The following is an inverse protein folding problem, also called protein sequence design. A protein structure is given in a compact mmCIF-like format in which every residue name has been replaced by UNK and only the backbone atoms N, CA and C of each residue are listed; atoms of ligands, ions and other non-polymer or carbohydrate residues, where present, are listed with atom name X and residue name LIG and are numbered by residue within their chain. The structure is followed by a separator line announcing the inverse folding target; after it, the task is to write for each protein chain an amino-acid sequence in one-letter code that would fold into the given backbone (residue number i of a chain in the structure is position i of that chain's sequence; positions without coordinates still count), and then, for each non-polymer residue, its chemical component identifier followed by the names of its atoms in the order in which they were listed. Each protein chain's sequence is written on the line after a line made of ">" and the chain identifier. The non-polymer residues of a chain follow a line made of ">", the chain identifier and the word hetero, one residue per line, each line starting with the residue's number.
data_IF_628362513759
#
_entry.id   IF_628362513759
#
_cell.length_a   1.000
_cell.length_b   1.000
_cell.length_c   1.000
_cell.angle_alpha   90.00
_cell.angle_beta   90.00
_cell.angle_gamma   90.00
#
_symmetry.space_group_name_H-M   'P 1'
#
loop_
_entity.id
_entity.type
_entity.pdbx_description
1 polymer ?
#
# COMPACT_ATOMS: atom_id res chain seq x y z
N UNK A 1 -6.25 -11.68 -30.25
CA UNK A 1 -5.86 -10.07 -30.71
C UNK A 1 -5.05 -10.41 -30.12
N UNK A 2 -3.94 -10.18 -30.73
CA UNK A 2 -2.32 -9.71 -29.99
C UNK A 2 -1.86 -9.06 -28.85
N UNK A 3 -1.55 -9.90 -27.83
CA UNK A 3 -1.53 -9.24 -26.37
C UNK A 3 -0.34 -8.27 -26.49
N UNK A 4 -1.31 -6.72 -26.65
CA UNK A 4 -0.17 -5.70 -26.71
C UNK A 4 0.55 -5.84 -25.51
N UNK A 5 1.75 -6.07 -25.31
CA UNK A 5 2.59 -6.33 -23.98
C UNK A 5 2.83 -5.16 -23.38
N UNK A 6 2.17 -5.12 -22.15
CA UNK A 6 1.85 -4.22 -21.36
C UNK A 6 3.19 -3.41 -20.99
N UNK A 7 3.49 -2.45 -21.56
CA UNK A 7 4.92 -1.82 -21.03
C UNK A 7 4.61 -0.93 -19.54
N UNK A 8 5.22 -1.84 -18.65
CA UNK A 8 5.31 -1.43 -17.32
C UNK A 8 6.16 -0.20 -17.09
N UNK A 9 6.13 0.74 -16.59
CA UNK A 9 6.59 2.05 -16.10
C UNK A 9 7.54 1.54 -15.22
N UNK A 10 8.59 2.05 -15.18
CA UNK A 10 9.24 2.51 -13.75
C UNK A 10 9.21 2.95 -13.18
N UNK A 11 9.04 3.42 -11.52
CA UNK A 11 8.75 3.82 -10.51
C UNK A 11 10.30 4.51 -9.94
N UNK A 12 9.85 6.31 -10.16
CA UNK A 12 11.16 6.87 -9.77
C UNK A 12 11.63 6.66 -8.03
N UNK A 13 10.32 6.32 -6.86
CA UNK A 13 10.97 5.88 -5.78
C UNK A 13 9.69 4.45 -5.86
N UNK A 14 10.34 3.67 -4.85
CA UNK A 14 9.45 2.19 -4.68
C UNK A 14 9.56 2.53 -3.23
N UNK A 15 10.25 3.17 -2.48
CA UNK A 15 10.49 3.27 -0.93
C UNK A 15 9.32 3.32 -0.30
N UNK A 16 8.49 4.63 -0.98
CA UNK A 16 7.26 4.73 0.15
C UNK A 16 5.94 3.87 0.01
N UNK A 17 5.86 2.80 -1.32
CA UNK A 17 4.98 1.97 -1.91
C UNK A 17 5.28 0.98 -1.22
N UNK A 18 6.40 0.32 -1.14
CA UNK A 18 6.94 -0.92 0.34
C UNK A 18 6.52 -0.79 0.93
N UNK A 19 6.86 0.28 1.86
CA UNK A 19 6.88 0.80 3.50
C UNK A 19 5.58 1.12 3.44
N UNK A 20 4.60 1.63 3.10
CA UNK A 20 2.97 1.36 2.83
C UNK A 20 2.03 -0.02 3.43
N UNK A 21 2.95 -0.76 2.11
CA UNK A 21 2.30 -1.98 1.88
C UNK A 21 2.66 -3.08 3.41
N UNK A 22 3.97 -3.01 3.39
CA UNK A 22 4.02 -3.75 4.77
C UNK A 22 4.12 -3.24 5.70
N UNK A 23 3.90 -1.71 6.32
CA UNK A 23 3.01 -1.58 7.36
C UNK A 23 1.11 -1.91 7.43
N UNK A 24 0.74 -1.93 6.31
CA UNK A 24 -0.51 -2.73 5.96
C UNK A 24 -0.56 -3.64 6.44
N UNK A 25 0.42 -4.25 6.51
CA UNK A 25 0.43 -6.07 6.34
C UNK A 25 0.41 -6.38 7.70
N UNK A 26 1.40 -5.34 8.81
CA UNK A 26 1.61 -5.47 9.92
C UNK A 26 0.83 -5.04 10.92
N UNK A 27 -0.44 -3.86 10.32
CA UNK A 27 -1.37 -3.69 10.97
C UNK A 27 -2.48 -4.79 11.11
N UNK A 28 -2.61 -5.29 9.87
CA UNK A 28 -3.95 -6.41 9.59
C UNK A 28 -3.01 -7.85 10.57
N UNK A 29 -2.14 -7.90 10.74
CA UNK A 29 -1.72 -9.44 11.51
C UNK A 29 -1.61 -8.55 13.16
N UNK A 30 -1.73 -7.52 13.71
CA UNK A 30 -2.05 -6.74 15.12
C UNK A 30 -3.77 -6.66 14.94
N UNK A 31 -4.58 -6.51 13.76
CA UNK A 31 -5.70 -7.00 14.23
C UNK A 31 -5.98 -8.28 14.40
N UNK A 32 -5.27 -9.17 13.99
CA UNK A 32 -5.74 -10.36 14.02
C UNK A 32 -5.24 -11.15 15.20
N UNK A 33 -3.71 -10.82 15.69
CA UNK A 33 -3.33 -10.81 17.33
C UNK A 33 -4.47 -10.29 18.40
N UNK A 34 -5.03 -9.32 17.90
CA UNK A 34 -6.34 -8.42 19.29
C UNK A 34 -7.47 -9.27 18.56
N UNK A 35 -7.92 -9.70 17.73
CA UNK A 35 -9.01 -10.48 18.15
C UNK A 35 -8.96 -11.56 18.69
N UNK A 36 -7.70 -12.53 18.44
CA UNK A 36 -7.61 -13.88 19.05
C UNK A 36 -7.35 -13.53 20.60
N UNK A 37 -6.92 -12.58 21.22
CA UNK A 37 -6.37 -12.13 22.28
C UNK A 37 -7.77 -11.97 23.03
N UNK A 38 -8.98 -10.82 22.58
CA UNK A 38 -10.16 -10.89 22.71
C UNK A 38 -11.19 -11.93 23.00
N UNK A 39 -10.93 -12.91 21.86
CA UNK A 39 -11.42 -14.26 22.58
C UNK A 39 -10.99 -15.16 23.54
N UNK A 40 -9.57 -15.23 23.97
CA UNK A 40 -9.26 -15.89 24.72
C UNK A 40 -9.27 -15.00 26.22
N UNK A 41 -9.84 -14.03 26.42
CA UNK A 41 -9.83 -13.23 27.30
C UNK A 41 -11.66 -13.43 28.12
N UNK A 42 -12.01 -13.60 26.91
CA UNK A 42 -13.45 -13.74 27.06
C UNK A 42 -14.27 -15.05 27.86
N UNK A 43 -12.67 -16.31 27.34
CA UNK A 43 -13.11 -17.23 28.20
C UNK A 43 -12.33 -17.87 29.42
N UNK A 44 -11.43 -16.95 29.32
CA UNK A 44 -10.38 -17.17 30.68
C UNK A 44 -10.84 -16.00 31.89
N UNK A 45 -11.09 -15.07 31.49
CA UNK A 45 -11.65 -13.29 31.95
C UNK A 45 -10.43 -12.87 32.66
N UNK A 46 -9.01 -13.28 32.58
CA UNK A 46 -7.82 -13.25 33.17
C UNK A 46 -7.26 -11.81 33.35
N UNK A 47 -6.73 -11.29 34.34
CA UNK A 47 -6.40 -9.84 34.29
C UNK A 47 -4.92 -9.99 33.37
N UNK A 48 -4.46 -10.55 33.37
CA UNK A 48 -3.54 -10.88 32.43
C UNK A 48 -3.40 -10.49 30.98
N UNK A 49 -4.64 -11.58 30.39
CA UNK A 49 -5.76 -11.21 28.96
C UNK A 49 -5.69 -10.16 28.52
N UNK A 50 -6.37 -9.77 29.90
CA UNK A 50 -6.96 -8.04 29.22
C UNK A 50 -5.89 -7.36 29.35
N UNK A 51 -5.01 -7.09 30.34
CA UNK A 51 -3.76 -6.32 29.73
C UNK A 51 -2.99 -6.78 28.61
N UNK A 52 -2.79 -7.49 27.98
CA UNK A 52 -2.15 -8.07 26.77
C UNK A 52 -3.23 -7.84 25.51
N UNK A 53 -5.11 -8.01 25.98
CA UNK A 53 -5.77 -7.00 25.12
C UNK A 53 -5.65 -5.48 24.69
N UNK A 54 -5.42 -4.75 25.46
CA UNK A 54 -5.18 -3.16 25.67
C UNK A 54 -4.06 -2.77 25.02
N UNK A 55 -2.62 -3.73 25.15
CA UNK A 55 -1.74 -3.63 24.31
C UNK A 55 -1.53 -3.86 23.00
N UNK A 56 -2.07 -5.25 22.89
CA UNK A 56 -2.38 -5.59 21.63
C UNK A 56 -3.28 -4.31 20.48
N UNK A 57 -4.57 -3.79 20.87
CA UNK A 57 -5.12 -2.72 20.50
C UNK A 57 -4.51 -1.61 20.60
N UNK A 58 -3.92 -1.15 21.29
CA UNK A 58 -2.83 0.57 20.97
C UNK A 58 -1.68 0.48 20.30
N UNK A 59 -0.60 -0.92 20.28
CA UNK A 59 0.09 -1.30 19.21
C UNK A 59 -1.09 -1.41 17.51
N UNK A 60 -1.74 -1.99 17.56
CA UNK A 60 -2.70 -1.81 16.43
C UNK A 60 -3.09 -0.36 15.91
N UNK A 61 -3.54 0.13 16.90
CA UNK A 61 -4.42 1.49 16.36
C UNK A 61 -2.82 2.31 16.15
N UNK A 62 -1.49 1.95 16.35
CA UNK A 62 -0.29 2.88 16.24
C UNK A 62 0.34 2.34 14.87
N UNK A 63 0.07 1.13 14.38
CA UNK A 63 0.49 0.34 12.88
C UNK A 63 -0.29 1.06 12.55
N UNK A 64 -1.78 1.20 12.33
CA UNK A 64 -2.61 1.72 11.20
C UNK A 64 -2.81 3.07 11.30
N UNK A 65 -2.07 3.92 12.36
CA UNK A 65 -2.21 5.35 11.91
C UNK A 65 -0.76 5.73 10.95
N UNK A 66 0.65 4.90 11.52
CA UNK A 66 1.77 4.65 10.65
C UNK A 66 1.42 4.13 8.78
N UNK A 67 0.35 3.09 8.94
CA UNK A 67 0.11 3.18 7.67
C UNK A 67 -0.49 3.81 7.09
N UNK A 68 -1.47 4.67 7.63
CA UNK A 68 -2.39 5.17 6.78
C UNK A 68 -1.40 6.98 6.29
N UNK A 69 -0.88 7.17 7.34
CA UNK A 69 0.52 8.26 7.19
C UNK A 69 1.02 7.90 5.41
N UNK A 70 2.06 6.60 5.79
CA UNK A 70 2.76 6.66 4.77
C UNK A 70 2.00 5.70 2.85
N UNK A 71 0.75 5.52 3.43
CA UNK A 71 -0.04 5.50 2.52
C UNK A 71 -0.63 6.58 1.66
N UNK A 72 -0.47 7.72 2.35
CA UNK A 72 -0.84 9.23 1.52
C UNK A 72 0.49 9.85 1.09
N UNK A 73 1.93 8.88 1.63
CA UNK A 73 3.09 9.21 0.78
C UNK A 73 3.31 9.04 -0.36
N UNK A 74 2.65 7.66 -0.75
CA UNK A 74 2.79 6.83 -1.71
C UNK A 74 2.04 7.48 -3.01
N UNK A 75 2.46 8.80 -3.60
CA UNK A 75 1.65 9.81 -4.68
C UNK A 75 2.25 8.62 -6.14
N UNK A 76 1.50 8.80 -7.59
CA UNK A 76 1.63 8.45 -8.59
C UNK A 76 2.07 9.73 -9.20
N UNK A 77 3.22 9.10 -9.73
CA UNK A 77 3.94 10.17 -10.48
C UNK A 77 3.47 10.80 -11.44
N UNK A 78 2.25 10.31 -12.67
CA UNK A 78 1.70 10.83 -13.76
C UNK A 78 0.68 11.08 -13.16
N UNK A 79 -0.36 10.87 -12.40
CA UNK A 79 -1.65 11.78 -11.79
C UNK A 79 -1.80 12.96 -10.44
N UNK A 80 -0.61 12.35 -9.85
CA UNK A 80 -0.26 12.94 -8.41
C UNK A 80 -1.06 12.39 -7.17
N UNK A 81 -2.29 11.69 -7.99
CA UNK A 81 -2.87 11.05 -7.00
C UNK A 81 -2.37 9.97 -6.02
N UNK A 82 -3.45 9.64 -4.84
CA UNK A 82 -2.72 8.54 -4.00
C UNK A 82 -3.17 7.48 -4.24
N UNK A 83 -2.57 6.47 -4.88
CA UNK A 83 -3.54 5.19 -5.53
C UNK A 83 -3.74 3.97 -4.24
N UNK A 84 -2.91 3.95 -3.51
CA UNK A 84 -3.27 3.27 -2.13
C UNK A 84 -4.24 3.59 -1.21
N UNK A 85 -4.80 4.40 -1.71
CA UNK A 85 -5.85 5.23 -0.83
C UNK A 85 -7.10 5.61 -1.50
N UNK A 86 -8.54 5.45 -1.08
CA UNK A 86 -9.58 5.42 -1.68
C UNK A 86 -9.97 6.66 -1.33
N UNK A 87 -10.31 7.99 -2.61
CA UNK A 87 -10.68 9.49 -2.39
C UNK A 87 -11.48 9.63 -2.90
N UNK A 88 -12.38 8.52 -3.32
CA UNK A 88 -14.06 8.66 -4.08
C UNK A 88 -13.86 9.04 -4.91
N UNK A 89 -12.82 10.05 -5.94
CA UNK A 89 -12.78 9.90 -7.26
C UNK A 89 -12.89 8.76 -8.27
N UNK A 90 -13.78 9.40 -9.41
CA UNK A 90 -13.95 8.14 -10.22
C UNK A 90 -12.62 6.94 -10.58
N UNK A 91 -12.89 5.87 -10.54
CA UNK A 91 -11.60 4.67 -10.81
C UNK A 91 -11.63 5.12 -12.36
N UNK A 92 -10.31 4.76 -12.74
CA UNK A 92 -10.26 3.87 -14.16
C UNK A 92 -11.14 2.95 -14.19
N UNK A 93 -11.23 2.20 -15.57
CA UNK A 93 -11.91 1.18 -15.99
C UNK A 93 -10.85 -0.01 -15.80
N UNK A 94 -9.62 -0.43 -16.10
CA UNK A 94 -8.35 -1.29 -15.99
C UNK A 94 -8.06 -1.26 -14.56
N UNK A 95 -8.69 -0.67 -13.48
CA UNK A 95 -8.22 -0.39 -11.74
C UNK A 95 -9.58 -2.24 -11.45
N UNK A 96 -8.58 -3.13 -11.32
CA UNK A 96 -10.03 -3.88 -10.83
C UNK A 96 -10.05 -4.31 -9.38
N UNK A 97 -11.72 -4.63 -9.04
CA UNK A 97 -11.66 -4.90 -7.86
C UNK A 97 -11.80 -5.90 -7.60
N UNK A 98 -11.07 -6.70 -6.37
CA UNK A 98 -11.27 -8.11 -5.73
C UNK A 98 -12.18 -7.86 -4.66
N UNK A 99 -13.16 -8.41 -4.49
CA UNK A 99 -14.28 -8.57 -3.63
C UNK A 99 -13.55 -9.52 -2.74
N UNK A 100 -13.97 -8.92 -1.26
CA UNK A 100 -14.62 -7.90 -0.78
C UNK A 100 -13.96 -6.86 -0.17
N UNK A 101 -12.70 -6.82 -0.88
CA UNK A 101 -12.05 -5.60 -1.34
C UNK A 101 -12.35 -4.51 -1.83
N UNK A 102 -11.61 -2.98 -1.20
CA UNK A 102 -11.85 -2.13 -1.64
C UNK A 102 -10.68 -1.84 -2.60
N UNK A 103 -10.40 -1.10 -3.52
CA UNK A 103 -9.63 -0.91 -5.46
C UNK A 103 -8.31 -0.20 -4.26
N UNK A 104 -8.17 0.41 -2.94
CA UNK A 104 -6.83 0.41 -2.79
C UNK A 104 -6.14 -0.61 -1.90
N UNK A 105 -6.65 -1.68 -1.13
CA UNK A 105 -6.42 -2.38 -0.25
C UNK A 105 -5.83 -3.69 -1.26
N UNK A 106 -6.56 -3.72 -2.78
CA UNK A 106 -6.75 -4.98 -4.05
C UNK A 106 -5.09 -4.34 -4.53
N UNK A 107 -4.90 -3.25 -4.60
CA UNK A 107 -3.68 -2.29 -5.00
C UNK A 107 -2.76 -2.79 -4.36
N UNK A 108 -2.54 -1.92 -2.90
CA UNK A 108 -1.42 -2.84 -1.91
C UNK A 108 -1.42 -4.32 -2.00
N UNK A 109 -2.24 -5.21 -1.85
CA UNK A 109 -1.78 -6.34 -1.88
C UNK A 109 -1.22 -7.14 -3.52
N UNK A 110 -1.54 -6.28 -4.73
CA UNK A 110 -0.39 -6.29 -5.65
C UNK A 110 0.73 -5.89 -5.85
N UNK A 111 0.96 -4.59 -4.97
CA UNK A 111 2.79 -4.26 -4.68
C UNK A 111 2.95 -5.50 -4.13
N UNK A 112 2.55 -6.18 -2.51
CA UNK A 112 3.13 -6.93 -1.95
C UNK A 112 3.36 -8.41 -2.85
N UNK A 113 2.26 -9.22 -3.75
CA UNK A 113 2.57 -10.27 -4.28
C UNK A 113 3.67 -10.17 -5.76
N UNK A 114 3.37 -9.36 -6.36
CA UNK A 114 3.40 -9.34 -7.28
C UNK A 114 4.45 -8.17 -7.81
N UNK A 115 4.78 -7.64 -7.10
CA UNK A 115 5.60 -6.33 -6.65
C UNK A 115 4.94 -5.17 -7.70
N UNK A 116 4.04 -4.97 -8.42
CA UNK A 116 3.15 -4.14 -9.26
C UNK A 116 2.26 -3.69 -9.41
N UNK A 117 1.43 -2.55 -9.40
CA UNK A 117 0.51 -1.71 -9.57
C UNK A 117 -0.15 -1.58 -10.29
N UNK A 118 -1.35 -1.38 -10.40
CA UNK A 118 -1.74 -0.46 -11.41
C UNK A 118 -2.34 1.08 -10.26
N UNK A 119 -2.56 2.27 -11.10
CA UNK A 119 -2.99 3.36 -9.94
C UNK A 119 -4.33 3.47 -10.81
N UNK A 120 -5.37 3.57 -9.40
CA UNK A 120 -6.90 3.35 -9.77
C UNK A 120 -7.21 4.30 -10.31
N UNK A 121 -6.59 5.57 -10.22
CA UNK A 121 -6.48 7.01 -11.33
C UNK A 121 -6.47 7.15 -12.45
N UNK A 122 -5.28 7.17 -12.85
CA UNK A 122 -4.98 6.82 -14.23
C UNK A 122 -4.71 5.74 -15.12
N UNK A 123 -4.97 4.50 -14.63
CA UNK A 123 -4.36 3.03 -14.95
C UNK A 123 -3.56 2.66 -15.49
N UNK A 124 -2.50 3.70 -14.79
CA UNK A 124 -1.28 3.61 -15.27
C UNK A 124 -0.39 2.30 -14.63
N UNK A 125 0.09 1.40 -15.26
CA UNK A 125 0.79 0.23 -14.99
C UNK A 125 2.34 0.45 -14.30
N UNK A 126 2.69 -0.01 -12.82
CA UNK A 126 3.97 0.63 -12.67
C UNK A 126 4.75 -1.06 -12.18
N UNK A 127 5.99 -1.26 -12.43
CA UNK A 127 7.07 -2.26 -11.93
C UNK A 127 7.65 -1.17 -10.75
N UNK A 128 7.55 -2.19 -9.45
CA UNK A 128 9.04 -1.40 -8.81
C UNK A 128 10.11 -2.25 -8.86
N UNK A 129 9.92 -3.51 -9.74
CA UNK A 129 11.25 -4.01 -9.61
C UNK A 129 12.29 -3.16 -10.96
N UNK A 130 11.51 -2.63 -11.29
CA UNK A 130 12.17 -2.11 -12.89
C UNK A 130 13.26 -0.56 -12.04
N UNK A 131 13.93 -0.68 -12.55
CA UNK A 131 15.08 0.49 -12.22
C UNK A 131 14.71 1.84 -13.46
N UNK A 132 14.31 3.07 -12.79
CA UNK A 132 13.94 3.92 -12.92
C UNK A 132 15.90 3.80 -14.76
N UNK A 133 15.10 4.38 -15.46
CA UNK A 133 17.06 4.40 -16.30
C UNK A 133 16.99 5.85 -16.67
N UNK A 134 18.41 5.53 -15.43
CA UNK A 134 18.90 7.06 -15.24
C UNK A 134 19.00 7.82 -16.44
N UNK A 135 18.94 8.41 -16.59
CA UNK A 135 18.88 9.97 -18.08
C UNK A 135 20.45 10.02 -17.85
N UNK A 136 21.59 8.87 -18.60
CA UNK A 136 22.93 9.84 -18.34
C UNK A 136 22.76 10.73 -19.04
N UNK A 137 23.29 12.32 -18.47
CA UNK A 137 23.40 13.16 -18.56
C UNK A 137 22.56 14.09 -19.52
N UNK A 138 21.77 14.53 -19.45
CA UNK A 138 21.65 16.14 -19.65
C UNK A 138 22.53 17.44 -18.32
N UNK A 139 24.33 17.42 -18.71
CA UNK A 139 24.90 18.56 -17.96
C UNK A 139 23.79 20.16 -18.41
N UNK A 140 23.00 20.36 -17.42
CA UNK A 140 22.73 21.41 -17.57
C UNK A 140 23.96 22.22 -17.24
N UNK A 141 24.09 23.10 -18.28
CA UNK A 141 25.74 23.70 -18.33
C UNK A 141 24.79 25.20 -17.95
N UNK A 142 24.66 25.59 -16.55
CA UNK A 142 23.76 26.92 -16.33
C UNK A 142 24.93 27.84 -16.44
N UNK A 143 25.15 28.62 -17.71
CA UNK A 143 25.37 29.56 -17.79
C UNK A 143 25.45 31.06 -16.67
N UNK A 144 26.72 31.20 -16.22
CA UNK A 144 26.51 32.17 -15.96
C UNK A 144 26.27 33.75 -16.55
#
# INVERSE_FOLDING_TARGET
>A
MPNRSQRYRSLPSSRPFRSASILFVLSTLGLLTASTAAVFWIRQASVIAFQGLILAMVFTIFMWVLAYFKRREAICPLCKGTPLLDCGAIPHSKSKKVFPFNRGITSTLSVITRQKFCCMYCGSEFDLLKNPKRHRGIKVDIYE
#
